data_IF_077651541969
#
_entry.id   IF_077651541969
#
_cell.length_a   1.000
_cell.length_b   1.000
_cell.length_c   1.000
_cell.angle_alpha   90.00
_cell.angle_beta   90.00
_cell.angle_gamma   90.00
#
_symmetry.space_group_name_H-M   'P 1'
#
loop_
_entity.id
_entity.type
_entity.pdbx_description
1 polymer ?
#
# COMPACT_ATOMS: atom_id res chain seq x y z
N UNK A 1 56.30 3.01 19.73
CA UNK A 1 55.43 2.66 18.62
C UNK A 1 55.68 3.43 17.59
N UNK A 2 55.81 3.41 16.21
CA UNK A 2 56.42 4.28 15.29
C UNK A 2 54.73 4.59 14.76
N UNK A 3 54.53 6.30 14.52
CA UNK A 3 53.58 6.62 13.77
C UNK A 3 52.94 5.95 12.49
N UNK A 4 53.94 5.14 11.28
CA UNK A 4 53.46 4.09 10.53
C UNK A 4 52.99 3.07 10.88
N UNK A 5 53.00 2.56 12.12
CA UNK A 5 52.39 0.78 12.76
C UNK A 5 50.44 1.41 13.06
N UNK A 6 50.87 2.60 13.52
CA UNK A 6 49.72 3.06 14.09
C UNK A 6 48.79 4.13 12.74
N UNK A 7 49.16 3.99 11.75
CA UNK A 7 48.71 4.15 10.44
C UNK A 7 47.84 2.82 9.55
N UNK A 8 49.00 2.06 9.88
CA UNK A 8 48.56 0.73 9.38
C UNK A 8 47.71 0.44 10.06
N UNK A 9 47.72 0.07 11.07
CA UNK A 9 46.65 -1.10 11.64
C UNK A 9 45.27 0.08 12.19
N UNK A 10 45.29 1.79 11.42
CA UNK A 10 43.90 2.28 11.52
C UNK A 10 43.00 2.58 9.35
N UNK A 11 44.08 2.06 8.95
CA UNK A 11 43.92 1.29 7.40
C UNK A 11 43.22 0.00 7.47
N UNK A 12 43.95 -1.05 8.55
CA UNK A 12 43.09 -2.12 8.52
C UNK A 12 42.13 -2.35 8.94
N UNK A 13 41.92 -1.69 10.18
CA UNK A 13 40.71 -2.06 11.01
C UNK A 13 39.26 -0.88 10.32
N UNK A 14 39.90 -0.02 9.12
CA UNK A 14 38.54 0.66 8.45
C UNK A 14 38.82 -0.18 6.76
N UNK A 15 39.52 -1.34 6.66
CA UNK A 15 39.21 -2.35 5.76
C UNK A 15 38.21 -3.31 6.25
N UNK A 16 38.34 -3.78 7.29
CA UNK A 16 37.56 -5.26 8.41
C UNK A 16 36.32 -4.58 8.36
N UNK A 17 35.96 -3.43 8.79
CA UNK A 17 35.02 -3.03 8.64
C UNK A 17 33.58 -2.62 7.86
N UNK A 18 34.39 -2.42 6.69
CA UNK A 18 33.85 -2.01 5.20
C UNK A 18 33.54 -3.30 4.84
N UNK A 19 34.50 -4.27 4.89
CA UNK A 19 34.28 -5.62 4.08
C UNK A 19 32.80 -6.42 5.05
N UNK A 20 32.93 -6.38 6.35
CA UNK A 20 31.83 -7.22 7.27
C UNK A 20 30.66 -6.07 7.18
N UNK A 21 30.45 -5.05 7.18
CA UNK A 21 29.05 -4.05 6.44
C UNK A 21 28.60 -4.68 4.97
N UNK A 22 29.55 -4.73 4.07
CA UNK A 22 29.14 -5.34 2.65
C UNK A 22 28.77 -6.72 2.46
N UNK A 23 29.19 -7.92 3.40
CA UNK A 23 28.77 -8.86 3.54
C UNK A 23 27.33 -8.82 4.06
N UNK A 24 27.25 -8.13 4.92
CA UNK A 24 25.87 -8.10 6.13
C UNK A 24 24.77 -7.79 4.53
N UNK A 25 25.27 -6.68 4.17
CA UNK A 25 24.02 -6.06 3.08
C UNK A 25 23.37 -7.00 1.88
N UNK A 26 24.62 -8.15 1.87
CA UNK A 26 24.81 -8.70 0.48
C UNK A 26 23.75 -9.96 0.67
N UNK A 27 23.94 -10.91 1.89
CA UNK A 27 23.20 -11.22 3.38
C UNK A 27 21.79 -11.64 3.05
N UNK A 28 21.74 -9.95 3.26
CA UNK A 28 20.18 -9.02 3.38
C UNK A 28 19.71 -9.73 2.33
N UNK A 29 19.90 -9.00 1.40
CA UNK A 29 19.58 -8.61 -0.41
C UNK A 29 19.26 -10.19 -0.90
N UNK A 30 20.23 -11.39 -0.41
CA UNK A 30 19.91 -12.43 -0.72
C UNK A 30 18.91 -13.31 -0.32
N UNK A 31 18.48 -12.78 0.94
CA UNK A 31 16.93 -13.23 1.81
C UNK A 31 15.89 -12.57 1.29
N UNK A 32 16.15 -11.20 1.08
CA UNK A 32 15.14 -10.27 -0.12
C UNK A 32 14.52 -11.23 -0.70
N UNK A 33 15.80 -11.22 -1.97
CA UNK A 33 15.64 -12.23 -3.29
C UNK A 33 15.19 -13.83 -2.77
N UNK A 34 15.65 -14.11 -2.25
CA UNK A 34 14.38 -15.25 -1.79
C UNK A 34 13.01 -15.36 -1.34
N UNK A 35 12.42 -14.32 -0.61
CA UNK A 35 11.16 -13.74 -0.54
C UNK A 35 10.38 -13.26 -1.67
N UNK A 36 11.14 -12.41 -2.35
CA UNK A 36 10.03 -12.24 -3.78
C UNK A 36 10.22 -13.36 -4.71
N UNK A 37 11.17 -13.99 -4.93
CA UNK A 37 11.12 -15.07 -5.88
C UNK A 37 9.97 -16.33 -5.37
N UNK A 38 9.66 -16.31 -3.61
CA UNK A 38 9.01 -17.43 -3.14
C UNK A 38 7.53 -16.64 -3.67
N UNK A 39 7.10 -15.71 -3.33
CA UNK A 39 5.88 -14.78 -4.04
C UNK A 39 5.50 -14.89 -5.20
N UNK A 40 6.23 -14.17 -6.39
CA UNK A 40 6.38 -14.81 -7.72
C UNK A 40 6.06 -16.30 -8.22
N UNK A 41 6.82 -17.45 -8.21
CA UNK A 41 6.39 -18.38 -8.28
C UNK A 41 5.70 -19.11 -7.81
N UNK A 42 4.94 -18.98 -6.58
CA UNK A 42 3.69 -19.14 -6.64
C UNK A 42 2.37 -18.65 -6.62
N UNK A 43 2.91 -16.94 -7.80
CA UNK A 43 1.66 -16.73 -8.22
C UNK A 43 0.95 -15.71 -6.84
N UNK A 44 1.44 -15.64 -5.85
CA UNK A 44 1.33 -14.80 -4.47
C UNK A 44 1.35 -13.05 -4.96
N UNK A 45 2.25 -12.57 -5.45
CA UNK A 45 2.51 -11.05 -5.62
C UNK A 45 3.34 -11.05 -6.96
N UNK A 46 3.32 -10.12 -7.80
CA UNK A 46 4.10 -9.11 -8.72
C UNK A 46 4.17 -7.78 -8.37
N UNK A 47 5.38 -7.47 -7.67
CA UNK A 47 6.09 -6.54 -7.34
C UNK A 47 7.41 -5.57 -7.39
N UNK A 48 7.40 -4.47 -7.17
CA UNK A 48 8.42 -3.75 -6.98
C UNK A 48 8.74 -2.91 -5.75
N UNK A 49 9.97 -3.34 -5.62
CA UNK A 49 10.55 -2.60 -3.96
C UNK A 49 11.87 -2.45 -3.97
N UNK A 50 12.09 -0.98 -3.85
CA UNK A 50 13.76 -0.43 -3.40
C UNK A 50 13.74 0.25 -2.48
N UNK A 51 14.42 -0.21 -1.60
CA UNK A 51 15.11 0.18 -0.73
C UNK A 51 16.41 0.91 -0.27
N UNK A 52 16.71 2.42 0.30
CA UNK A 52 17.11 3.01 0.33
C UNK A 52 17.90 3.71 1.61
N UNK A 53 18.74 3.77 1.47
CA UNK A 53 19.49 4.37 3.28
C UNK A 53 20.16 5.61 2.77
N UNK A 54 19.65 6.72 3.49
CA UNK A 54 20.85 8.28 3.32
C UNK A 54 20.77 8.59 1.66
N UNK A 55 19.88 8.25 1.01
CA UNK A 55 19.87 8.78 -0.36
C UNK A 55 20.67 7.54 -1.16
N UNK A 56 21.29 6.30 -0.72
CA UNK A 56 21.76 5.55 -1.48
C UNK A 56 20.92 3.84 -1.57
N UNK A 57 20.24 3.43 -2.72
CA UNK A 57 20.01 2.38 -3.03
C UNK A 57 20.94 1.29 -2.29
N UNK A 58 20.19 0.13 -1.55
CA UNK A 58 20.70 -0.53 -1.24
C UNK A 58 20.03 -2.10 -1.68
N UNK A 59 18.87 -1.60 -2.25
CA UNK A 59 18.19 -3.29 -2.60
C UNK A 59 17.01 -2.32 -3.52
N UNK A 60 17.09 -3.34 -4.88
CA UNK A 60 16.05 -2.88 -5.83
C UNK A 60 15.85 -3.95 -6.36
N UNK A 61 14.23 -4.45 -6.72
CA UNK A 61 14.04 -5.40 -7.36
C UNK A 61 12.77 -5.99 -8.08
N UNK A 62 12.58 -5.43 -9.10
CA UNK A 62 10.86 -6.06 -9.40
C UNK A 62 11.02 -7.56 -9.99
N UNK A 63 9.48 -8.25 -9.79
CA UNK A 63 9.22 -9.07 -10.06
C UNK A 63 7.50 -9.29 -11.13
N UNK A 64 7.77 -10.62 -11.67
CA UNK A 64 5.98 -10.69 -12.27
C UNK A 64 6.24 -9.68 -14.02
N UNK A 65 5.20 -9.20 -14.47
CA UNK A 65 5.02 -8.41 -15.96
C UNK A 65 4.00 -7.45 -15.49
N UNK A 66 4.24 -6.59 -16.57
CA UNK A 66 3.82 -5.61 -16.54
C UNK A 66 2.61 -5.46 -17.74
N UNK A 67 2.37 -6.43 -18.50
CA UNK A 67 1.36 -6.53 -19.69
C UNK A 67 1.37 -8.51 -19.84
N UNK A 68 0.15 -9.03 -20.26
CA UNK A 68 -0.14 -10.34 -20.33
C UNK A 68 -0.92 -10.51 -21.54
N UNK A 69 -1.05 -9.67 -22.27
CA UNK A 69 -1.60 -9.62 -23.51
C UNK A 69 -1.43 -10.04 -24.62
N UNK A 70 -0.28 -10.42 -24.70
CA UNK A 70 0.76 -10.48 -25.87
C UNK A 70 0.86 -11.78 -25.74
N UNK A 71 1.85 -12.82 -26.94
CA UNK A 71 2.67 -13.83 -27.06
C UNK A 71 2.94 -14.58 -25.46
N UNK A 72 3.64 -13.44 -25.25
CA UNK A 72 4.47 -14.04 -23.70
C UNK A 72 4.48 -12.53 -23.04
N UNK A 73 4.04 -12.64 -21.73
CA UNK A 73 4.34 -11.14 -20.58
C UNK A 73 5.38 -10.94 -20.94
N UNK A 74 5.37 -9.42 -20.67
CA UNK A 74 6.30 -8.85 -20.58
C UNK A 74 6.27 -7.83 -19.45
N UNK A 75 7.81 -8.44 -19.09
CA UNK A 75 8.70 -8.44 -17.52
C UNK A 75 8.34 -7.31 -17.06
N UNK A 76 8.28 -7.29 -15.93
CA UNK A 76 8.43 -5.54 -14.97
C UNK A 76 10.34 -5.67 -14.64
N UNK A 77 10.49 -4.45 -14.63
CA UNK A 77 11.40 -4.09 -14.02
C UNK A 77 11.57 -2.69 -12.83
N UNK A 78 12.75 -2.41 -11.88
CA UNK A 78 12.41 -1.56 -11.23
C UNK A 78 12.27 -0.07 -11.68
N UNK A 79 12.19 0.19 -12.70
CA UNK A 79 12.05 1.41 -13.84
C UNK A 79 10.52 1.11 -14.09
N UNK A 80 9.89 -0.10 -14.03
CA UNK A 80 9.05 0.15 -14.19
C UNK A 80 7.53 1.39 -13.45
N UNK A 81 6.52 1.82 -14.12
CA UNK A 81 6.02 2.80 -13.62
C UNK A 81 4.68 2.38 -13.63
N UNK A 82 4.15 2.87 -12.07
CA UNK A 82 3.04 1.72 -11.65
C UNK A 82 2.40 2.75 -11.06
N UNK A 83 0.85 2.78 -11.31
CA UNK A 83 -0.15 4.19 -10.33
C UNK A 83 -0.10 3.55 -9.46
N UNK A 84 0.35 4.92 -8.12
CA UNK A 84 0.48 4.62 -6.74
C UNK A 84 -0.48 4.96 -6.18
N UNK A 85 -1.39 5.07 -6.41
CA UNK A 85 -3.42 5.93 -6.07
C UNK A 85 -2.82 6.81 -4.26
N UNK A 86 -2.90 6.59 -3.35
CA UNK A 86 -2.89 7.33 -2.59
C UNK A 86 -1.83 7.86 -2.20
N UNK A 87 -1.22 7.42 -2.39
CA UNK A 87 1.04 7.77 -1.89
C UNK A 87 0.16 8.91 -2.93
N UNK A 88 -0.44 9.20 -3.68
CA UNK A 88 -0.49 10.90 -4.54
C UNK A 88 -0.66 11.99 -3.49
N UNK A 89 -1.80 11.54 -2.76
CA UNK A 89 -1.90 12.14 -1.52
C UNK A 89 -0.62 13.28 -0.89
N UNK A 90 0.53 12.57 -0.34
CA UNK A 90 1.70 13.11 -0.23
C UNK A 90 2.20 14.52 -1.14
N UNK A 91 2.15 14.13 -2.31
CA UNK A 91 2.45 14.95 -3.51
C UNK A 91 1.80 16.21 -3.37
N UNK A 92 0.24 16.04 -3.31
CA UNK A 92 -0.83 17.10 -3.13
C UNK A 92 -0.50 18.14 -1.95
N UNK A 93 0.04 17.06 -0.69
CA UNK A 93 0.40 17.97 0.45
C UNK A 93 0.95 18.83 0.75
N UNK A 94 2.41 18.32 -0.06
CA UNK A 94 3.40 19.28 -0.31
C UNK A 94 3.50 20.17 -1.39
N UNK A 95 2.92 20.32 -2.28
CA UNK A 95 2.78 21.60 -3.20
C UNK A 95 1.01 22.70 -2.48
N UNK A 96 0.17 21.87 -2.00
CA UNK A 96 -0.64 22.87 -0.72
C UNK A 96 0.56 23.58 0.24
N UNK A 97 1.37 22.89 1.06
CA UNK A 97 2.28 23.23 1.71
C UNK A 97 3.30 24.67 1.40
N UNK A 98 3.50 24.16 0.23
CA UNK A 98 4.40 25.54 -0.72
C UNK A 98 3.69 26.43 -0.82
N UNK A 99 2.35 26.32 -1.09
CA UNK A 99 1.47 27.54 -1.44
C UNK A 99 1.25 28.16 -0.20
N UNK A 100 1.14 27.52 0.77
CA UNK A 100 1.38 28.14 2.24
C UNK A 100 2.65 28.99 2.36
N UNK A 101 3.96 28.46 2.18
CA UNK A 101 4.71 28.86 2.78
C UNK A 101 4.92 30.48 1.28
N UNK A 102 4.46 30.14 0.32
CA UNK A 102 4.48 31.29 -0.52
C UNK A 102 3.15 32.34 -0.61
N UNK A 103 2.79 32.36 0.74
CA UNK A 103 1.58 33.10 1.49
C UNK A 103 0.35 33.41 0.55
N UNK A 104 0.16 32.07 -0.08
CA UNK A 104 -0.92 32.15 -1.47
C UNK A 104 -2.19 31.90 -0.56
N UNK A 105 -2.19 30.82 0.14
CA UNK A 105 -3.09 30.00 0.71
C UNK A 105 -2.64 30.12 2.73
N UNK A 106 -3.55 29.78 3.33
CA UNK A 106 -3.46 29.09 4.55
C UNK A 106 -3.82 28.19 5.19
N UNK A 107 -3.66 27.06 5.78
CA UNK A 107 -3.82 26.48 7.10
C UNK A 107 -5.37 26.04 7.16
N UNK A 108 -5.71 27.37 7.78
CA UNK A 108 -6.92 27.90 8.48
C UNK A 108 -7.95 28.73 7.09
N UNK A 109 -7.25 28.60 5.91
CA UNK A 109 -8.23 29.08 5.09
C UNK A 109 -9.78 28.52 4.60
N UNK A 110 -10.91 28.81 5.20
CA UNK A 110 -11.92 28.07 4.80
C UNK A 110 -12.41 27.59 3.37
N UNK A 111 -12.73 26.39 3.14
CA UNK A 111 -13.05 25.95 1.79
C UNK A 111 -14.22 26.83 0.87
N UNK A 112 -15.27 27.63 1.84
CA UNK A 112 -15.74 28.38 0.81
C UNK A 112 -15.28 29.20 -0.10
N UNK A 113 -14.11 30.05 0.17
CA UNK A 113 -13.10 30.45 -0.37
C UNK A 113 -13.21 30.09 -1.85
N UNK A 114 -13.20 28.88 -2.32
CA UNK A 114 -13.58 28.15 -3.45
C UNK A 114 -14.30 27.81 -3.78
N UNK A 115 -15.19 27.10 -3.15
CA UNK A 115 -16.13 25.81 -3.21
C UNK A 115 -17.10 26.49 -2.30
N UNK A 116 -18.09 27.45 -2.30
CA UNK A 116 -19.14 27.15 -1.58
C UNK A 116 -20.56 26.84 -1.44
N UNK A 117 -20.53 25.93 -2.51
CA UNK A 117 -21.87 25.03 -1.93
C UNK A 117 -21.56 23.66 -1.88
N UNK A 118 -20.22 23.84 -1.45
CA UNK A 118 -19.60 21.85 -1.04
C UNK A 118 -20.11 22.11 0.48
N UNK A 119 -20.62 20.82 1.10
CA UNK A 119 -21.88 21.65 2.20
C UNK A 119 -20.77 21.42 3.31
N UNK A 120 -21.16 22.60 4.37
CA UNK A 120 -20.12 22.58 5.33
C UNK A 120 -18.90 23.44 4.91
N UNK A 121 -18.86 23.88 3.93
CA UNK A 121 -17.55 24.74 3.48
C UNK A 121 -16.56 25.82 3.66
N UNK A 122 -18.12 26.47 4.90
CA UNK A 122 -17.38 27.69 5.59
C UNK A 122 -16.67 27.52 7.33
N UNK A 123 -16.88 25.75 7.28
CA UNK A 123 -16.43 25.64 8.65
C UNK A 123 -15.51 24.41 8.02
N UNK A 124 -14.96 24.11 6.91
CA UNK A 124 -14.27 23.00 6.85
C UNK A 124 -12.78 24.06 6.57
N UNK A 125 -11.85 24.09 6.98
CA UNK A 125 -10.41 24.48 6.76
C UNK A 125 -9.99 23.62 5.66
N UNK A 126 -8.72 24.18 5.05
CA UNK A 126 -7.77 23.24 4.50
C UNK A 126 -6.93 22.52 4.98
N UNK A 127 -6.49 22.82 6.19
CA UNK A 127 -6.14 21.83 7.46
C UNK A 127 -7.43 20.78 7.37
N UNK A 128 -8.47 20.31 7.50
CA UNK A 128 -9.30 19.63 7.75
C UNK A 128 -9.62 18.59 6.26
N UNK A 129 -8.62 18.96 5.30
CA UNK A 129 -9.30 18.37 4.20
C UNK A 129 -7.78 17.88 4.22
N UNK A 130 -6.85 18.07 4.39
CA UNK A 130 -5.78 17.68 4.18
C UNK A 130 -5.47 16.61 5.61
N UNK A 131 -5.60 16.68 6.82
CA UNK A 131 -6.31 15.86 7.84
C UNK A 131 -7.23 14.97 8.16
N UNK A 132 -8.10 14.70 7.08
CA UNK A 132 -9.25 14.01 6.89
C UNK A 132 -10.39 14.54 8.10
N UNK A 133 -10.29 15.39 8.03
CA UNK A 133 -11.12 16.06 9.47
C UNK A 133 -12.70 17.09 9.13
N UNK A 134 -12.33 16.99 7.63
CA UNK A 134 -13.78 17.55 6.98
C UNK A 134 -15.28 17.25 7.15
N UNK A 135 -15.68 16.12 7.54
CA UNK A 135 -17.00 15.21 7.49
C UNK A 135 -17.48 15.27 6.38
N UNK A 136 -16.58 15.26 4.90
CA UNK A 136 -17.10 15.42 3.67
C UNK A 136 -17.33 13.72 3.17
N UNK A 137 -18.42 13.56 2.45
CA UNK A 137 -18.89 12.01 2.20
C UNK A 137 -17.03 11.37 0.96
N UNK A 138 -16.86 9.97 1.48
CA UNK A 138 -15.91 9.63 0.55
C UNK A 138 -16.72 9.18 -0.93
N UNK A 139 -16.14 9.76 -2.11
CA UNK A 139 -17.49 9.12 -2.93
C UNK A 139 -16.82 7.87 -3.92
N UNK A 140 -15.91 7.69 -3.22
CA UNK A 140 -15.35 6.30 -3.75
C UNK A 140 -16.36 5.28 -3.08
N UNK A 141 -16.86 5.48 -1.65
CA UNK A 141 -17.57 4.60 -0.85
C UNK A 141 -19.13 4.56 -1.68
N UNK A 142 -19.47 5.76 -2.90
CA UNK A 142 -20.50 5.11 -3.36
C UNK A 142 -20.74 3.47 -3.92
N UNK A 143 -22.27 2.90 -4.34
CA UNK A 143 -22.27 1.91 -4.89
C UNK A 143 -22.22 1.93 -5.95
N UNK A 144 -22.08 2.93 -6.46
CA UNK A 144 -21.92 3.41 -7.69
C UNK A 144 -20.77 3.92 -8.72
N UNK A 145 -19.69 4.17 -7.93
CA UNK A 145 -18.43 4.28 -8.07
C UNK A 145 -17.76 3.31 -9.10
N UNK A 146 -17.96 2.01 -8.98
CA UNK A 146 -17.33 1.14 -9.96
C UNK A 146 -17.92 0.91 -11.29
N UNK A 147 -19.61 1.59 -11.51
CA UNK A 147 -20.00 1.45 -12.57
C UNK A 147 -19.68 2.86 -13.49
N UNK A 148 -19.02 3.74 -13.16
CA UNK A 148 -18.35 4.79 -14.11
C UNK A 148 -17.00 5.79 -13.28
N UNK A 149 -16.13 4.55 -12.83
CA UNK A 149 -14.45 4.94 -12.46
C UNK A 149 -14.24 5.16 -13.76
N UNK A 150 -14.34 4.06 -15.00
CA UNK A 150 -13.41 4.14 -16.13
C UNK A 150 -13.82 5.23 -17.21
N UNK A 151 -15.37 5.81 -16.95
CA UNK A 151 -15.20 6.72 -17.91
C UNK A 151 -14.71 8.53 -17.38
N UNK A 152 -14.26 9.38 -18.30
CA UNK A 152 -13.58 10.40 -18.22
C UNK A 152 -14.53 11.39 -17.49
N UNK A 153 -14.55 12.11 -16.30
CA UNK A 153 -15.44 12.78 -15.28
C UNK A 153 -14.22 14.34 -15.66
N UNK A 154 -15.25 15.21 -15.85
CA UNK A 154 -14.98 16.93 -16.17
C UNK A 154 -14.87 17.09 -14.58
N UNK A 155 -14.22 18.51 -14.31
CA UNK A 155 -13.54 19.59 -13.13
C UNK A 155 -15.69 19.46 -12.76
N UNK A 156 -16.38 20.06 -13.44
CA UNK A 156 -17.95 20.42 -12.92
C UNK A 156 -18.51 19.30 -12.49
N UNK A 157 -18.38 18.16 -13.55
CA UNK A 157 -19.20 16.62 -13.03
C UNK A 157 -18.50 16.34 -11.42
N UNK A 158 -17.46 16.09 -11.57
CA UNK A 158 -16.73 16.11 -10.14
C UNK A 158 -17.50 16.90 -9.04
N UNK A 159 -17.34 18.06 -9.25
CA UNK A 159 -17.77 18.80 -8.66
C UNK A 159 -19.52 18.62 -8.03
N UNK A 160 -20.27 18.68 -9.05
CA UNK A 160 -21.73 18.47 -8.72
C UNK A 160 -21.74 17.37 -8.38
N UNK A 161 -21.02 16.08 -8.08
CA UNK A 161 -21.39 15.35 -6.94
C UNK A 161 -21.20 15.46 -5.82
N UNK A 162 -19.91 15.68 -5.85
CA UNK A 162 -19.32 16.27 -4.32
C UNK A 162 -20.37 17.25 -3.57
N UNK A 163 -20.89 18.18 -4.41
CA UNK A 163 -22.21 19.13 -3.60
C UNK A 163 -22.99 18.58 -3.43
N UNK A 164 -23.50 17.53 -4.14
CA UNK A 164 -24.66 16.51 -4.26
C UNK A 164 -24.54 15.23 -2.92
N UNK A 165 -23.83 15.68 -1.78
CA UNK A 165 -23.34 14.54 -1.07
C UNK A 165 -23.81 15.34 0.14
N UNK A 166 -24.42 14.46 0.97
CA UNK A 166 -24.37 14.13 2.52
C UNK A 166 -23.25 14.16 3.23
N UNK A 167 -22.96 15.36 4.05
CA UNK A 167 -21.50 14.77 5.21
C UNK A 167 -22.03 13.73 5.79
N UNK A 168 -21.22 13.10 6.45
CA UNK A 168 -20.77 11.98 7.71
C UNK A 168 -21.33 12.22 8.25
N UNK A 169 -20.25 13.61 9.15
CA UNK A 169 -20.19 13.96 10.61
C UNK A 169 -20.01 15.45 10.33
N UNK A 170 -19.68 16.25 11.36
CA UNK A 170 -19.34 17.94 11.39
C UNK A 170 -17.98 17.95 11.10
N UNK A 171 -17.53 19.09 10.42
CA UNK A 171 -15.76 19.37 10.58
C UNK A 171 -15.56 19.21 12.00
N UNK A 172 -13.98 18.42 12.17
CA UNK A 172 -13.48 18.35 13.33
C UNK A 172 -13.70 16.97 13.97
N UNK A 173 -15.25 17.00 14.35
CA UNK A 173 -15.82 15.85 15.21
C UNK A 173 -14.98 14.87 15.19
N UNK A 174 -14.72 13.91 14.17
CA UNK A 174 -13.40 12.75 14.04
C UNK A 174 -12.47 12.67 13.39
N UNK A 175 -11.83 12.24 12.95
CA UNK A 175 -11.05 12.05 11.58
C UNK A 175 -11.53 10.68 11.01
N UNK A 176 -11.97 11.20 9.53
CA UNK A 176 -12.73 10.27 9.15
C UNK A 176 -12.10 9.79 7.37
N UNK A 177 -11.09 9.05 6.57
CA UNK A 177 -10.69 9.38 5.33
C UNK A 177 -11.36 9.15 4.13
N UNK A 178 -11.08 10.52 3.65
CA UNK A 178 -12.04 11.14 2.24
C UNK A 178 -11.37 11.21 0.85
N UNK A 179 -11.28 10.44 -0.11
CA UNK A 179 -10.50 10.92 -1.56
C UNK A 179 -11.20 12.22 -1.97
N UNK A 180 -12.43 12.68 -1.54
CA UNK A 180 -13.05 13.84 -1.99
C UNK A 180 -12.19 15.07 -1.33
N UNK A 181 -11.47 14.84 0.05
CA UNK A 181 -10.45 15.99 0.22
C UNK A 181 -9.73 16.83 -0.74
N UNK A 182 -9.05 15.79 -1.44
CA UNK A 182 -7.70 15.42 -1.93
C UNK A 182 -8.08 16.21 -3.58
N UNK A 183 -8.95 15.68 -4.13
CA UNK A 183 -9.84 16.10 -4.94
C UNK A 183 -9.76 17.58 -5.40
N UNK A 184 -10.60 18.04 -4.16
CA UNK A 184 -10.64 19.28 -3.98
C UNK A 184 -9.63 20.08 -3.78
N UNK A 185 -7.95 19.81 -2.69
CA UNK A 185 -7.29 20.31 -2.70
C UNK A 185 -6.43 20.24 -4.03
N UNK A 186 -6.46 19.72 -4.96
CA UNK A 186 -5.64 19.53 -6.48
C UNK A 186 -6.58 20.45 -6.87
N UNK A 187 -7.82 20.48 -7.46
CA UNK A 187 -8.15 21.69 -7.80
C UNK A 187 -8.00 23.57 -7.28
N UNK A 188 -7.62 23.43 -5.44
CA UNK A 188 -7.05 24.17 -5.26
C UNK A 188 -5.90 25.00 -5.68
N UNK A 189 -5.11 23.63 -5.68
CA UNK A 189 -3.87 24.02 -6.55
C UNK A 189 -3.93 24.92 -7.59
N UNK A 190 -4.50 24.19 -8.56
CA UNK A 190 -4.83 24.65 -10.35
C UNK A 190 -5.06 25.89 -9.98
N UNK A 191 -6.49 26.57 -9.39
CA UNK A 191 -6.95 27.73 -8.82
C UNK A 191 -6.01 29.19 -8.63
N UNK A 192 -5.54 28.50 -7.63
CA UNK A 192 -4.04 29.01 -7.13
C UNK A 192 -3.17 29.72 -8.21
N UNK A 193 -2.71 28.80 -9.14
CA UNK A 193 -1.46 28.58 -9.66
C UNK A 193 -1.63 29.25 -11.37
N UNK A 194 -3.06 29.01 -11.87
CA UNK A 194 -3.37 29.15 -13.15
C UNK A 194 -2.59 27.65 -14.23
N UNK A 195 -2.25 26.65 -13.54
CA UNK A 195 -1.49 25.61 -13.88
C UNK A 195 -2.89 24.35 -13.48
N UNK A 196 -2.26 23.65 -14.29
CA UNK A 196 -2.72 22.05 -14.32
C UNK A 196 -2.20 21.03 -13.07
N UNK A 197 -2.70 20.56 -12.58
CA UNK A 197 -2.22 19.55 -11.49
C UNK A 197 -1.31 19.21 -11.90
N UNK A 198 -0.96 18.35 -13.40
CA UNK A 198 0.02 17.92 -13.61
C UNK A 198 1.44 18.98 -13.77
N UNK A 199 0.96 20.34 -14.28
CA UNK A 199 2.23 21.34 -14.72
C UNK A 199 2.79 21.63 -13.10
N UNK A 200 1.92 21.66 -12.41
CA UNK A 200 2.59 21.82 -10.73
C UNK A 200 3.10 20.77 -10.42
N UNK A 201 2.58 19.20 -10.41
CA UNK A 201 3.43 18.38 -9.94
C UNK A 201 4.91 18.08 -10.77
N UNK A 202 5.29 18.64 -11.81
CA UNK A 202 5.96 18.60 -12.71
C UNK A 202 7.13 19.84 -12.57
N UNK A 203 6.78 21.38 -11.88
CA UNK A 203 7.69 22.37 -11.67
C UNK A 203 8.01 22.11 -10.60
N UNK A 204 6.99 21.65 -9.56
CA UNK A 204 7.21 22.09 -7.89
C UNK A 204 8.12 21.14 -7.24
N UNK A 205 7.82 19.82 -8.23
CA UNK A 205 8.38 18.38 -7.36
C UNK A 205 9.07 17.83 -8.44
N UNK A 206 9.06 17.35 -9.54
CA UNK A 206 9.04 16.62 -10.42
C UNK A 206 10.32 16.62 -11.15
N UNK A 207 10.62 18.36 -11.54
CA UNK A 207 11.84 18.71 -12.11
C UNK A 207 12.74 19.38 -11.47
N UNK A 208 12.35 19.92 -9.48
CA UNK A 208 13.40 19.80 -8.95
C UNK A 208 14.26 19.12 -8.83
N UNK A 209 13.95 17.97 -8.24
CA UNK A 209 14.25 16.77 -7.55
C UNK A 209 14.51 15.44 -9.11
N UNK A 210 14.79 15.62 -10.07
CA UNK A 210 15.46 15.28 -11.18
C UNK A 210 14.41 13.76 -11.06
N UNK A 211 12.77 13.68 -10.84
CA UNK A 211 12.13 12.48 -11.00
C UNK A 211 11.84 12.20 -12.43
N UNK A 212 12.63 11.49 -13.36
CA UNK A 212 11.62 11.48 -14.49
C UNK A 212 10.48 10.63 -14.92
N UNK A 213 10.68 9.60 -13.72
CA UNK A 213 9.44 8.90 -14.25
C UNK A 213 8.10 8.43 -13.24
N UNK A 214 8.33 10.05 -12.53
CA UNK A 214 7.32 10.40 -11.74
C UNK A 214 6.23 11.41 -12.81
N UNK A 215 4.99 11.06 -12.75
CA UNK A 215 4.06 12.51 -13.41
C UNK A 215 2.66 12.04 -13.00
N UNK A 216 1.74 12.87 -13.86
CA UNK A 216 0.36 12.88 -13.56
C UNK A 216 -0.13 11.40 -14.62
N UNK A 217 -0.73 10.24 -14.62
CA UNK A 217 -0.82 9.16 -15.16
C UNK A 217 -2.13 9.61 -16.14
N UNK A 218 -2.06 8.77 -17.37
CA UNK A 218 -2.94 8.57 -18.75
C UNK A 218 -3.53 7.55 -18.28
N UNK A 219 -3.97 6.92 -19.66
CA UNK A 219 -4.26 5.50 -20.08
C UNK A 219 -2.50 4.95 -20.30
N UNK A 220 -2.79 3.39 -19.60
CA UNK A 220 -1.60 2.98 -19.20
C UNK A 220 -0.86 2.46 -20.74
N UNK A 221 0.16 2.96 -20.62
CA UNK A 221 1.24 2.76 -21.93
C UNK A 221 2.22 1.73 -21.71
N UNK A 222 2.37 0.59 -22.38
CA UNK A 222 3.16 -0.54 -21.81
C UNK A 222 4.60 -0.29 -22.78
N UNK A 223 4.71 0.44 -23.89
CA UNK A 223 5.69 0.58 -24.45
C UNK A 223 6.48 2.03 -23.58
N UNK A 224 5.82 2.67 -22.64
CA UNK A 224 6.37 3.73 -21.69
C UNK A 224 7.01 2.76 -20.46
N UNK A 225 6.95 1.71 -20.70
CA UNK A 225 7.01 0.83 -19.38
C UNK A 225 5.89 1.36 -18.24
N UNK A 226 4.59 1.24 -18.73
CA UNK A 226 3.68 1.46 -17.70
C UNK A 226 3.09 0.08 -17.40
N UNK A 227 2.61 -0.28 -15.96
CA UNK A 227 2.44 -1.51 -15.89
C UNK A 227 0.59 -1.42 -15.93
N UNK A 228 0.01 -2.33 -16.46
CA UNK A 228 -1.29 -3.03 -15.96
C UNK A 228 -1.39 -3.54 -14.48
N UNK A 229 -2.89 -3.58 -14.16
CA UNK A 229 -3.16 -3.86 -12.75
C UNK A 229 -3.59 -5.48 -13.03
N UNK A 230 -3.47 -6.19 -12.35
CA UNK A 230 -4.13 -7.56 -12.00
C UNK A 230 -4.77 -7.94 -11.01
N UNK A 231 -5.82 -9.07 -10.91
CA UNK A 231 -6.28 -9.72 -9.87
C UNK A 231 -6.15 -11.08 -10.33
N UNK A 232 -6.42 -11.68 -9.34
CA UNK A 232 -5.43 -13.67 -9.14
C UNK A 232 -7.16 -14.49 -9.05
N UNK A 233 -7.42 -15.01 -10.08
CA UNK A 233 -8.55 -15.53 -10.09
C UNK A 233 -8.69 -16.89 -10.84
N UNK A 234 -8.74 -18.43 -10.88
CA UNK A 234 -9.36 -19.32 -11.56
C UNK A 234 -7.46 -20.05 -12.14
N UNK A 235 -6.94 -19.55 -11.08
CA UNK A 235 -5.60 -19.87 -11.19
C UNK A 235 -4.87 -18.91 -12.35
N UNK A 236 -4.95 -17.78 -12.46
CA UNK A 236 -4.28 -16.56 -13.23
C UNK A 236 -4.77 -15.74 -13.29
N UNK A 237 -3.51 -14.89 -13.69
CA UNK A 237 -3.77 -12.75 -13.66
C UNK A 237 -4.53 -12.59 -14.62
N UNK A 238 -5.86 -12.53 -14.20
CA UNK A 238 -6.50 -11.04 -14.63
C UNK A 238 -6.85 -9.81 -14.80
N UNK A 239 -5.98 -8.85 -16.14
CA UNK A 239 -6.32 -7.88 -15.92
C UNK A 239 -7.52 -6.92 -15.90
N UNK A 240 -7.37 -6.13 -14.82
CA UNK A 240 -8.19 -4.96 -14.60
C UNK A 240 -8.69 -4.47 -15.46
N UNK A 241 -10.13 -3.65 -15.53
CA UNK A 241 -10.27 -2.22 -15.44
C UNK A 241 -9.97 -1.18 -15.07
N UNK A 242 -9.60 -0.40 -16.06
CA UNK A 242 -8.39 1.29 -15.14
C UNK A 242 -9.60 2.67 -14.93
N UNK A 243 -9.32 2.84 -14.24
CA UNK A 243 -9.99 4.25 -13.33
C UNK A 243 -9.54 4.76 -14.47
N UNK A 244 -10.14 6.05 -14.67
CA UNK A 244 -9.88 7.07 -15.33
C UNK A 244 -9.07 8.55 -14.36
N UNK A 245 -8.05 8.65 -14.80
CA UNK A 245 -7.23 9.61 -14.27
C UNK A 245 -7.95 11.02 -13.76
N UNK A 246 -8.90 11.62 -14.57
CA UNK A 246 -9.53 12.64 -14.66
C UNK A 246 -10.72 12.65 -12.71
N UNK A 247 -11.12 11.49 -12.66
CA UNK A 247 -11.59 11.22 -11.71
C UNK A 247 -11.26 11.37 -9.98
N UNK A 248 -9.70 10.70 -9.65
CA UNK A 248 -9.35 10.80 -8.44
C UNK A 248 -8.38 12.01 -8.44
N UNK A 249 -7.70 12.50 -9.29
CA UNK A 249 -6.90 13.85 -9.32
C UNK A 249 -5.71 13.53 -8.44
N UNK A 250 -5.74 14.73 -7.52
CA UNK A 250 -4.76 15.14 -6.42
C UNK A 250 -4.79 13.73 -5.21
N UNK A 251 -6.27 12.86 -5.45
CA UNK A 251 -6.06 11.94 -4.53
C UNK A 251 -5.04 10.56 -5.17
N UNK A 252 -5.41 10.44 -6.52
CA UNK A 252 -4.60 8.97 -6.50
C UNK A 252 -4.17 9.31 -8.07
N UNK A 253 -3.85 10.58 -8.79
CA UNK A 253 -3.32 10.37 -10.28
C UNK A 253 -1.85 9.94 -10.24
N UNK A 254 -0.72 10.41 -9.07
CA UNK A 254 0.75 9.95 -10.14
C UNK A 254 0.95 8.44 -10.27
N UNK A 255 1.55 8.42 -11.03
CA UNK A 255 2.45 7.51 -11.92
C UNK A 255 3.74 7.36 -11.11
N UNK A 256 4.15 6.32 -10.73
CA UNK A 256 5.42 6.44 -10.26
C UNK A 256 6.26 5.11 -10.32
N UNK A 257 7.62 5.52 -10.32
CA UNK A 257 7.95 3.87 -9.54
C UNK A 257 9.07 3.99 -8.15
N UNK A 258 9.67 3.21 -7.75
CA UNK A 258 10.12 2.51 -6.42
C UNK A 258 11.88 3.51 -6.06
N UNK A 259 12.19 3.93 -7.38
CA UNK A 259 13.16 4.51 -6.63
C UNK A 259 13.30 6.21 -6.77
N UNK A 260 11.83 6.61 -7.48
CA UNK A 260 11.62 7.65 -7.74
C UNK A 260 10.71 8.28 -6.39
N UNK A 261 10.07 7.47 -5.92
CA UNK A 261 9.23 7.48 -4.58
C UNK A 261 9.96 7.65 -3.68
N UNK A 262 11.48 6.67 -3.50
CA UNK A 262 12.56 6.93 -2.41
C UNK A 262 13.66 8.07 -2.24
N UNK A 263 13.44 8.92 -4.06
CA UNK A 263 13.81 10.19 -3.83
C UNK A 263 12.86 11.04 -3.05
N UNK A 264 11.94 11.04 -3.91
CA UNK A 264 10.68 11.97 -3.32
C UNK A 264 10.97 12.18 -1.26
N UNK A 265 10.56 11.02 -1.13
CA UNK A 265 10.22 10.80 0.55
C UNK A 265 11.89 11.32 1.23
N UNK A 266 12.67 11.34 0.52
CA UNK A 266 14.42 10.99 0.96
C UNK A 266 14.25 12.75 1.40
N UNK A 267 14.19 13.69 -0.50
CA UNK A 267 14.25 14.99 -0.27
C UNK A 267 13.01 15.76 1.04
N UNK A 268 11.74 15.13 0.69
CA UNK A 268 10.82 15.59 1.98
C UNK A 268 11.64 15.81 3.00
N UNK A 269 12.02 14.99 3.75
CA UNK A 269 12.71 14.73 5.27
C UNK A 269 13.93 15.69 5.16
N UNK A 270 14.71 15.45 4.07
CA UNK A 270 16.18 16.29 3.96
C UNK A 270 15.65 18.20 3.71
N UNK A 271 14.00 18.10 3.59
CA UNK A 271 13.92 19.73 3.81
C UNK A 271 13.98 20.15 2.38
N UNK A 272 14.45 19.27 1.38
CA UNK A 272 14.70 20.20 -0.15
C UNK A 272 12.76 20.78 -0.72
N UNK A 273 11.92 20.05 -0.40
CA UNK A 273 10.73 20.64 -1.03
C UNK A 273 9.76 21.82 -0.25
N UNK A 274 9.99 21.53 1.18
CA UNK A 274 9.12 22.01 2.33
C UNK A 274 10.35 22.75 3.14
N UNK A 275 9.97 23.98 3.78
CA UNK A 275 10.43 23.93 5.21
C UNK A 275 10.08 23.05 6.37
N UNK A 276 11.44 23.27 7.52
CA UNK A 276 11.23 22.48 8.61
C UNK A 276 9.97 22.61 9.57
N UNK A 277 9.62 23.73 9.66
CA UNK A 277 8.04 23.94 10.32
C UNK A 277 6.95 23.56 9.08
N UNK A 278 6.99 23.19 7.78
CA UNK A 278 5.87 22.66 7.34
C UNK A 278 6.13 20.96 7.29
N UNK A 279 7.58 20.78 7.69
CA UNK A 279 7.66 19.32 7.66
C UNK A 279 6.71 18.90 8.97
N UNK A 280 7.33 19.16 9.75
CA UNK A 280 6.56 19.32 11.22
C UNK A 280 5.03 19.02 11.41
N UNK A 281 4.21 20.27 10.95
CA UNK A 281 3.12 20.46 10.59
C UNK A 281 2.47 18.87 9.73
N UNK A 282 2.85 18.74 8.94
CA UNK A 282 2.81 17.70 7.94
C UNK A 282 2.90 16.50 8.98
N UNK A 283 3.92 16.40 9.83
CA UNK A 283 3.88 15.00 10.56
C UNK A 283 3.15 14.97 11.82
N UNK A 284 2.30 15.95 12.38
CA UNK A 284 2.03 16.09 13.78
C UNK A 284 0.41 15.34 13.18
N UNK A 285 0.06 14.24 14.04
CA UNK A 285 -1.14 13.79 14.01
C UNK A 285 -2.06 13.81 14.76
N UNK A 286 -3.05 14.27 14.36
CA UNK A 286 -4.76 14.15 15.00
C UNK A 286 -5.38 12.94 14.26
N UNK A 287 -5.71 12.41 15.29
CA UNK A 287 -6.72 10.93 14.88
C UNK A 287 -5.70 9.70 14.34
N UNK A 288 -4.25 10.16 14.48
CA UNK A 288 -3.65 8.97 13.05
C UNK A 288 -3.54 9.71 11.83
N UNK A 289 -3.81 10.93 11.92
CA UNK A 289 -3.80 11.52 10.37
C UNK A 289 -2.69 12.96 10.54
N UNK A 290 -1.56 12.78 9.92
CA UNK A 290 -0.72 14.00 9.27
C UNK A 290 -1.46 14.40 8.30
N UNK A 291 -0.89 15.63 7.80
CA UNK A 291 -1.60 16.33 6.79
C UNK A 291 -1.10 15.68 5.20
N UNK A 292 -1.86 14.24 4.87
CA UNK A 292 -1.77 13.68 3.91
C UNK A 292 -0.74 12.39 3.72
N UNK A 293 -0.27 12.28 5.46
CA UNK A 293 0.77 10.83 5.87
C UNK A 293 0.08 10.50 6.95
N UNK A 294 0.75 9.41 7.21
CA UNK A 294 0.46 8.50 8.19
C UNK A 294 1.60 8.25 9.13
N UNK A 295 2.02 8.36 10.64
CA UNK A 295 2.60 6.95 11.21
C UNK A 295 2.20 5.82 11.40
N UNK A 296 3.82 5.18 10.90
CA UNK A 296 3.23 3.93 10.51
C UNK A 296 4.23 3.13 11.58
N UNK A 297 4.03 2.26 12.88
CA UNK A 297 4.82 1.66 13.59
C UNK A 297 5.51 0.25 12.88
N UNK A 298 6.97 0.11 13.46
CA UNK A 298 7.33 -1.23 13.04
C UNK A 298 8.16 -1.74 14.46
N UNK A 299 7.73 -2.75 14.72
CA UNK A 299 8.59 -3.09 16.40
C UNK A 299 9.22 -1.35 17.16
N UNK A 300 10.05 -1.20 17.64
CA UNK A 300 10.89 -0.08 18.14
C UNK A 300 10.85 0.97 16.99
N UNK A 301 10.38 0.80 15.99
CA UNK A 301 10.77 1.87 15.16
C UNK A 301 9.51 2.70 14.13
N UNK A 302 9.29 3.70 13.98
CA UNK A 302 8.39 4.34 13.51
C UNK A 302 8.56 4.95 12.22
N UNK A 303 7.99 4.48 10.95
CA UNK A 303 7.85 5.45 9.74
C UNK A 303 6.83 6.58 9.57
N UNK A 304 7.02 7.39 8.81
CA UNK A 304 6.24 8.42 8.13
C UNK A 304 5.86 8.08 6.44
N UNK A 305 5.18 7.78 5.93
CA UNK A 305 4.57 7.73 4.47
C UNK A 305 3.19 7.52 4.72
N UNK A 306 2.98 6.80 3.52
CA UNK A 306 1.42 6.80 3.30
C UNK A 306 1.63 5.12 2.06
N UNK A 307 0.22 4.98 1.97
CA UNK A 307 0.19 3.57 1.40
C UNK A 307 -0.96 3.87 0.13
N UNK A 308 -1.12 3.18 -0.83
CA UNK A 308 -2.11 3.61 -1.85
C UNK A 308 -2.98 2.39 -2.62
N UNK A 309 -3.92 2.46 -3.07
CA UNK A 309 -4.97 1.29 -3.79
C UNK A 309 -5.45 2.08 -4.52
N UNK A 310 -5.46 1.44 -5.90
CA UNK A 310 -6.72 1.78 -7.26
C UNK A 310 -6.33 0.75 -7.97
N UNK A 311 -7.72 0.21 -9.00
CA UNK A 311 -7.68 -0.85 -9.45
C UNK A 311 -7.15 -2.09 -8.69
N UNK A 312 -6.72 -2.79 -9.47
CA UNK A 312 -5.72 -3.50 -8.86
C UNK A 312 -4.33 -3.62 -8.46
N UNK A 313 -3.64 -2.19 -8.39
CA UNK A 313 -2.29 -1.90 -7.79
C UNK A 313 -2.31 -1.34 -6.34
N UNK A 314 -1.24 -2.00 -5.64
CA UNK A 314 -1.27 -1.76 -4.40
C UNK A 314 0.10 -1.24 -4.04
N UNK A 315 0.37 -0.29 -3.39
CA UNK A 315 1.49 0.29 -3.17
C UNK A 315 1.83 1.14 -1.62
N UNK A 316 3.00 1.43 -1.26
CA UNK A 316 3.74 1.54 0.31
C UNK A 316 4.86 2.11 -0.08
N UNK A 317 4.94 3.28 0.62
CA UNK A 317 5.79 4.68 0.67
C UNK A 317 6.16 4.74 2.22
N UNK A 318 7.28 4.55 2.89
CA UNK A 318 8.02 4.57 4.16
C UNK A 318 9.30 5.40 4.09
N UNK A 319 9.50 6.43 5.26
CA UNK A 319 10.58 6.79 5.39
C UNK A 319 10.68 6.39 7.09
N UNK A 320 11.69 5.88 7.51
CA UNK A 320 11.95 5.99 9.07
C UNK A 320 13.51 7.23 9.07
N UNK A 321 12.52 7.88 10.15
CA UNK A 321 13.79 9.26 10.19
C UNK A 321 15.13 9.08 10.87
N UNK A 322 15.10 8.02 11.75
CA UNK A 322 16.53 7.93 13.31
C UNK A 322 17.30 6.71 11.85
N UNK A 323 16.69 6.13 11.22
CA UNK A 323 17.65 5.13 10.11
C UNK A 323 17.92 5.77 9.09
N UNK A 324 17.03 7.34 9.04
CA UNK A 324 17.33 7.51 7.55
C UNK A 324 16.82 6.35 6.24
N UNK A 325 16.37 5.53 6.35
CA UNK A 325 15.94 4.69 5.71
C UNK A 325 14.43 4.83 4.73
N UNK A 326 14.66 5.13 3.64
CA UNK A 326 13.29 5.06 2.90
C UNK A 326 12.85 3.40 2.06
N UNK A 327 11.63 2.99 2.05
CA UNK A 327 11.55 1.71 1.81
C UNK A 327 10.09 2.09 0.64
N UNK A 328 10.09 2.06 -0.55
CA UNK A 328 8.92 2.11 -1.87
C UNK A 328 8.80 0.67 -1.94
N UNK A 329 7.65 0.27 -1.83
CA UNK A 329 6.78 -0.64 -2.22
C UNK A 329 5.55 -0.19 -3.60
N UNK A 330 5.78 -0.93 -4.66
CA UNK A 330 4.61 -0.84 -5.80
C UNK A 330 4.28 -2.55 -6.50
N UNK A 331 2.92 -2.81 -6.53
CA UNK A 331 2.40 -4.31 -6.96
C UNK A 331 1.32 -3.25 -8.29
N UNK A 332 1.33 -4.47 -9.08
CA UNK A 332 0.32 -4.43 -9.84
C UNK A 332 -0.47 -5.91 -10.08
N UNK A 333 -0.07 -6.76 -8.87
CA UNK A 333 -1.06 -7.72 -8.95
C UNK A 333 -0.91 -8.80 -7.27
N UNK A 334 -1.84 -8.74 -6.27
CA UNK A 334 -1.10 -9.70 -5.26
C UNK A 334 -2.65 -10.70 -4.86
N UNK A 335 -2.07 -11.73 -4.71
CA UNK A 335 -2.55 -12.71 -4.53
C UNK A 335 -2.08 -13.19 -3.04
N UNK A 336 -1.60 -12.56 -2.35
CA UNK A 336 -1.08 -12.42 -0.78
C UNK A 336 -1.65 -11.13 -0.26
N UNK A 337 -1.47 -11.22 1.14
CA UNK A 337 -1.45 -10.39 2.43
C UNK A 337 -0.71 -8.91 1.85
N UNK A 338 -0.68 -8.00 1.89
CA UNK A 338 0.19 -7.35 1.53
C UNK A 338 0.97 -6.44 2.65
N UNK A 339 0.46 -6.68 3.79
CA UNK A 339 1.03 -6.04 5.10
C UNK A 339 2.13 -7.42 5.50
N UNK A 340 1.80 -8.68 5.37
CA UNK A 340 2.81 -9.68 5.27
C UNK A 340 3.44 -9.74 4.61
N UNK A 341 3.71 -9.09 3.35
CA UNK A 341 4.85 -9.09 2.57
C UNK A 341 5.59 -7.83 3.09
N UNK A 342 4.98 -6.63 3.52
CA UNK A 342 6.13 -5.60 4.05
C UNK A 342 6.45 -6.03 5.42
N UNK A 343 5.71 -6.31 6.07
CA UNK A 343 6.46 -7.42 7.46
C UNK A 343 7.58 -8.31 7.61
N UNK A 344 7.87 -8.92 6.20
CA UNK A 344 8.66 -9.40 5.83
C UNK A 344 9.77 -8.84 5.30
N UNK A 345 9.47 -8.33 4.29
CA UNK A 345 10.78 -7.02 3.71
C UNK A 345 11.44 -6.53 4.64
N UNK A 346 10.45 -5.85 5.53
CA UNK A 346 11.17 -4.51 6.92
C UNK A 346 12.19 -5.79 7.72
N UNK A 347 11.10 -6.90 8.10
CA UNK A 347 12.06 -7.71 8.93
C UNK A 347 13.15 -8.32 8.59
N UNK A 348 13.65 -8.66 7.66
CA UNK A 348 14.74 -8.92 6.62
C UNK A 348 15.59 -7.93 6.56
N UNK A 349 15.52 -6.57 6.11
CA UNK A 349 15.87 -5.30 6.02
C UNK A 349 16.74 -5.32 7.60
N UNK A 350 15.96 -4.87 8.67
CA UNK A 350 15.80 -4.69 9.62
C UNK A 350 16.42 -5.43 11.05
N UNK A 351 16.75 -6.79 10.30
CA UNK A 351 17.61 -8.06 10.68
C UNK A 351 16.28 -8.58 11.95
N UNK A 352 15.41 -8.77 11.93
CA UNK A 352 14.45 -9.07 13.10
C UNK A 352 13.78 -10.72 12.56
N UNK A 353 13.63 -11.49 13.74
CA UNK A 353 12.99 -12.90 13.33
C UNK A 353 11.92 -12.94 12.26
N UNK A 354 12.35 -13.56 10.86
CA UNK A 354 11.09 -13.32 10.24
C UNK A 354 11.63 -15.43 9.10
N UNK A 355 11.04 -15.69 9.44
CA UNK A 355 10.72 -16.92 8.30
C UNK A 355 10.06 -17.04 7.06
N UNK A 356 10.79 -17.14 6.05
CA UNK A 356 9.92 -16.75 4.87
C UNK A 356 8.71 -17.98 4.37
N UNK A 357 7.59 -17.48 4.12
CA UNK A 357 6.79 -18.41 3.91
C UNK A 357 7.05 -19.52 3.02
N UNK A 358 6.31 -20.58 3.15
CA UNK A 358 6.46 -21.95 2.24
C UNK A 358 4.65 -21.75 1.66
N UNK A 359 4.56 -22.11 0.59
CA UNK A 359 2.83 -21.90 -0.41
C UNK A 359 3.00 -23.64 -0.80
N UNK A 360 3.49 -24.40 -0.28
CA UNK A 360 3.40 -25.88 -0.38
C UNK A 360 2.12 -26.11 -0.23
N UNK A 361 1.50 -26.95 -1.27
CA UNK A 361 0.35 -27.32 -1.05
C UNK A 361 0.56 -29.09 -0.92
N UNK A 362 -0.26 -29.64 -0.53
CA UNK A 362 -0.75 -31.50 -0.74
C UNK A 362 -2.09 -31.37 -1.14
N UNK A 363 -1.81 -32.45 -2.29
CA UNK A 363 -3.30 -32.88 -2.68
C UNK A 363 -3.96 -33.89 -1.88
N UNK A 364 -4.49 -33.54 -0.84
CA UNK A 364 -5.61 -34.80 -0.45
C UNK A 364 -6.30 -35.63 -0.91
N UNK A 365 -7.19 -36.78 -0.81
CA UNK A 365 -7.61 -37.75 -0.78
C UNK A 365 -9.04 -36.54 -0.82
N UNK A 366 -10.12 -36.97 -1.48
CA UNK A 366 -11.59 -36.71 -1.10
C UNK A 366 -12.25 -37.40 0.02
N UNK A 367 -12.23 -38.48 0.17
CA UNK A 367 -12.67 -39.20 1.80
C UNK A 367 -12.08 -38.26 2.71
N UNK A 368 -10.76 -37.86 3.07
CA UNK A 368 -10.02 -37.07 3.49
C UNK A 368 -10.71 -35.94 3.84
N UNK A 369 -10.99 -35.25 3.20
CA UNK A 369 -11.45 -33.71 2.86
C UNK A 369 -13.29 -33.86 3.83
N UNK A 370 -13.98 -34.60 3.71
CA UNK A 370 -15.29 -34.60 3.99
C UNK A 370 -15.45 -34.93 4.89
N UNK A 371 -14.31 -35.22 6.18
CA UNK A 371 -14.02 -35.43 7.65
C UNK A 371 -13.77 -33.74 8.19
N UNK A 372 -13.78 -33.05 7.29
CA UNK A 372 -13.95 -31.27 7.77
C UNK A 372 -14.60 -30.47 7.73
N UNK A 373 -15.78 -31.48 7.13
CA UNK A 373 -17.26 -30.65 6.84
C UNK A 373 -17.60 -30.30 7.88
N UNK A 374 -18.39 -29.16 8.28
CA UNK A 374 -19.32 -28.61 10.01
C UNK A 374 -19.38 -27.44 9.61
N UNK A 375 -20.12 -27.15 10.96
CA UNK A 375 -20.14 -26.09 11.27
C UNK A 375 -19.71 -26.08 12.67
N UNK A 376 -18.90 -24.25 12.83
CA UNK A 376 -17.82 -24.27 13.74
C UNK A 376 -17.75 -22.76 14.80
N UNK A 377 -17.87 -22.70 16.11
CA UNK A 377 -18.27 -21.91 16.67
C UNK A 377 -17.07 -21.36 17.35
N UNK A 378 -16.53 -20.37 17.80
CA UNK A 378 -16.19 -19.97 19.24
C UNK A 378 -16.65 -19.04 19.80
N UNK A 379 -16.02 -19.25 21.59
CA UNK A 379 -16.52 -18.59 22.72
C UNK A 379 -15.64 -16.78 22.33
N UNK A 380 -14.97 -17.02 21.64
CA UNK A 380 -13.95 -15.31 21.53
C UNK A 380 -14.48 -14.32 19.77
N UNK A 381 -15.42 -15.02 19.52
CA UNK A 381 -15.83 -14.83 17.85
C UNK A 381 -17.12 -14.78 18.05
N UNK A 382 -17.85 -13.88 17.87
CA UNK A 382 -19.34 -14.19 17.75
C UNK A 382 -20.13 -14.51 16.30
N UNK A 383 -19.80 -15.56 15.93
CA UNK A 383 -19.52 -16.32 14.45
C UNK A 383 -19.29 -17.50 14.36
N UNK A 384 -20.64 -17.73 12.97
CA UNK A 384 -20.27 -19.35 12.96
C UNK A 384 -19.80 -19.60 11.55
N UNK A 385 -18.29 -20.67 11.63
CA UNK A 385 -17.61 -21.18 10.21
C UNK A 385 -17.92 -22.23 9.97
N UNK A 386 -18.75 -22.29 8.59
CA UNK A 386 -19.39 -23.55 7.64
C UNK A 386 -17.96 -23.55 6.89
N UNK A 387 -17.71 -25.08 6.86
CA UNK A 387 -16.69 -25.74 6.21
C UNK A 387 -17.09 -26.82 5.10
N UNK A 388 -17.43 -26.68 3.76
CA UNK A 388 -18.34 -27.30 2.82
C UNK A 388 -17.39 -28.11 1.98
N UNK A 389 -17.53 -29.24 1.07
CA UNK A 389 -16.74 -29.52 -0.35
C UNK A 389 -17.55 -28.44 -1.57
N UNK A 390 -17.05 -28.26 -2.37
CA UNK A 390 -17.31 -27.22 -3.66
C UNK A 390 -16.13 -28.06 -4.23
N UNK A 391 -16.83 -29.01 -5.29
CA UNK A 391 -15.93 -29.98 -6.27
C UNK A 391 -15.00 -30.71 -5.53
N UNK A 392 -13.54 -30.31 -6.03
CA UNK A 392 -12.49 -31.32 -5.26
C UNK A 392 -11.95 -30.44 -3.86
N UNK A 393 -12.21 -29.32 -4.00
CA UNK A 393 -11.45 -28.65 -2.57
C UNK A 393 -12.77 -28.45 -1.28
N UNK A 394 -11.92 -28.04 0.04
CA UNK A 394 -12.88 -27.33 0.95
C UNK A 394 -12.88 -25.80 0.23
N UNK A 395 -14.23 -25.44 1.32
CA UNK A 395 -14.71 -23.78 1.27
C UNK A 395 -14.77 -23.35 2.65
N UNK A 396 -14.85 -22.32 2.48
CA UNK A 396 -15.20 -21.93 4.25
C UNK A 396 -15.68 -20.45 4.21
N UNK A 397 -17.09 -20.69 4.59
CA UNK A 397 -17.50 -19.56 4.95
C UNK A 397 -18.19 -18.94 5.96
N UNK A 398 -17.71 -17.46 6.60
CA UNK A 398 -18.20 -17.07 7.76
C UNK A 398 -19.47 -16.79 7.77
N UNK A 399 -20.24 -15.82 8.84
CA UNK A 399 -21.39 -15.89 8.94
C UNK A 399 -21.97 -14.75 8.07
N UNK A 400 -22.43 -14.13 7.22
CA UNK A 400 -22.72 -12.54 6.50
C UNK A 400 -21.68 -12.63 5.40
N UNK A 401 -20.59 -13.54 5.49
CA UNK A 401 -19.38 -13.15 4.16
C UNK A 401 -19.65 -14.21 2.97
N UNK A 402 -18.78 -13.59 1.82
CA UNK A 402 -18.88 -14.74 1.19
C UNK A 402 -17.65 -16.24 1.35
N UNK A 403 -18.38 -17.17 1.12
CA UNK A 403 -17.66 -18.38 0.98
C UNK A 403 -16.39 -18.15 0.00
N UNK A 404 -14.91 -18.62 0.78
CA UNK A 404 -13.48 -18.98 -0.40
C UNK A 404 -13.44 -20.11 -0.20
N UNK A 405 -12.62 -20.26 -0.95
CA UNK A 405 -11.79 -21.80 -0.72
C UNK A 405 -10.40 -22.06 -0.50
N UNK A 406 -10.31 -23.35 -0.15
CA UNK A 406 -9.21 -23.60 1.06
C UNK A 406 -8.08 -24.51 0.53
N UNK A 407 -6.81 -23.99 0.61
CA UNK A 407 -5.90 -24.56 0.02
C UNK A 407 -5.37 -25.65 0.95
N UNK A 408 -5.13 -27.18 0.79
CA UNK A 408 -4.04 -27.83 1.56
C UNK A 408 -3.18 -27.43 1.90
N UNK A 409 -1.87 -27.08 3.46
CA UNK A 409 -1.22 -26.87 3.32
C UNK A 409 -0.20 -27.98 3.71
N UNK A 410 -1.57 -28.88 4.46
CA UNK A 410 -1.11 -30.18 5.59
C UNK A 410 -2.16 -30.67 5.42
N UNK A 411 -2.00 -32.20 5.87
CA UNK A 411 -3.28 -32.87 6.52
C UNK A 411 -4.26 -32.39 7.68
N UNK A 412 -3.70 -31.20 8.15
CA UNK A 412 -4.23 -30.57 9.26
C UNK A 412 -4.13 -28.91 8.99
N UNK A 413 -3.49 -28.31 8.05
CA UNK A 413 -3.46 -27.40 8.03
C UNK A 413 -4.25 -26.66 6.69
N UNK A 414 -5.25 -25.84 6.63
CA UNK A 414 -5.31 -25.26 4.78
C UNK A 414 -5.22 -23.49 5.42
N UNK A 415 -5.29 -23.13 4.16
CA UNK A 415 -5.26 -21.89 4.17
C UNK A 415 -5.72 -20.80 3.41
N UNK A 416 -6.09 -19.76 3.14
CA UNK A 416 -6.87 -18.69 2.13
C UNK A 416 -5.60 -17.34 2.18
N UNK A 417 -4.34 -17.57 1.05
CA UNK A 417 -3.72 -16.89 1.54
C UNK A 417 -3.73 -15.30 1.16
N UNK A 418 -4.88 -15.04 0.39
CA UNK A 418 -5.52 -13.62 -0.01
C UNK A 418 -5.83 -12.92 0.97
N UNK A 419 -6.81 -13.56 1.97
CA UNK A 419 -7.06 -12.71 3.46
C UNK A 419 -6.15 -13.14 4.48
N UNK A 420 -5.12 -13.60 4.05
CA UNK A 420 -4.01 -14.05 5.87
C UNK A 420 -4.95 -15.59 6.70
N UNK A 421 -5.88 -15.76 5.97
CA UNK A 421 -6.70 -16.85 6.62
C UNK A 421 -5.71 -18.26 7.14
N UNK A 422 -5.27 -18.89 7.85
CA UNK A 422 -4.93 -20.25 8.18
C UNK A 422 -5.61 -20.83 8.85
N UNK A 423 -6.68 -21.90 9.03
CA UNK A 423 -7.17 -22.44 9.52
C UNK A 423 -6.20 -23.98 10.13
N UNK A 424 -6.04 -24.52 11.24
CA UNK A 424 -5.47 -25.63 12.06
C UNK A 424 -6.43 -26.28 12.95
N UNK A 425 -6.73 -27.61 11.80
CA UNK A 425 -7.72 -27.89 12.49
C UNK A 425 -6.78 -29.50 13.17
N UNK A 426 -7.73 -29.53 14.61
CA UNK A 426 -7.48 -30.30 15.64
C UNK A 426 -8.45 -31.92 15.02
N UNK A 427 -7.64 -33.18 15.54
CA UNK A 427 -8.02 -34.60 14.91
C UNK A 427 -7.36 -34.73 16.31
N UNK A 428 -8.49 -36.27 16.62
CA UNK A 428 -8.83 -36.67 17.94
C UNK A 428 -7.85 -37.52 17.47
N UNK A 429 -7.33 -38.95 18.48
CA UNK A 429 -6.81 -39.98 18.23
C UNK A 429 -7.71 -41.04 17.03
N UNK A 430 -9.04 -41.14 17.23
CA UNK A 430 -10.01 -41.80 16.67
C UNK A 430 -10.07 -41.44 15.04
N UNK A 431 -9.37 -40.45 14.92
CA UNK A 431 -9.82 -39.27 13.61
C UNK A 431 -10.45 -38.42 13.20
N UNK A 432 -11.06 -37.69 14.16
CA UNK A 432 -12.32 -37.45 14.28
C UNK A 432 -12.00 -35.96 13.98
N UNK A 433 -12.23 -35.05 13.57
CA UNK A 433 -12.41 -33.06 13.24
C UNK A 433 -13.09 -32.62 14.22
N UNK A 434 -12.22 -32.45 15.24
CA UNK A 434 -13.29 -31.84 16.57
C UNK A 434 -13.04 -30.02 16.49
N UNK A 435 -12.36 -29.90 15.61
CA UNK A 435 -12.46 -28.08 15.77
C UNK A 435 -11.27 -27.73 15.01
N UNK A 436 -11.13 -26.32 14.56
CA UNK A 436 -9.63 -25.47 14.50
C UNK A 436 -9.02 -24.28 15.11
N UNK A 437 -8.06 -23.90 15.09
CA UNK A 437 -7.77 -22.77 15.61
C UNK A 437 -7.72 -22.22 14.08
N UNK A 438 -8.43 -20.73 13.99
CA UNK A 438 -8.04 -19.96 13.06
C UNK A 438 -6.92 -18.52 13.46
N UNK A 439 -6.33 -18.43 12.70
CA UNK A 439 -5.00 -17.58 12.78
C UNK A 439 -5.36 -16.58 12.14
N UNK A 440 -5.80 -15.62 12.34
CA UNK A 440 -5.72 -14.24 11.48
C UNK A 440 -5.56 -12.77 12.11
N UNK A 441 -4.44 -12.72 12.06
CA UNK A 441 -3.48 -12.01 13.18
C UNK A 441 -4.04 -11.73 14.71
N UNK A 442 -4.47 -13.06 15.15
CA UNK A 442 -4.24 -13.57 16.86
C UNK A 442 -4.90 -15.01 16.37
N UNK A 443 -4.77 -16.00 17.31
CA UNK A 443 -5.19 -17.33 17.04
C UNK A 443 -6.36 -17.13 17.78
N UNK A 444 -7.58 -18.00 17.32
CA UNK A 444 -9.00 -18.29 17.43
C UNK A 444 -9.47 -19.20 18.02
N UNK A 445 -9.76 -19.91 18.96
CA UNK A 445 -10.25 -21.10 18.62
C UNK A 445 -11.44 -21.73 18.03
N UNK A 446 -11.65 -22.66 17.50
CA UNK A 446 -13.30 -22.73 17.08
C UNK A 446 -13.49 -24.40 17.32
N UNK A 447 -14.87 -25.04 18.01
CA UNK A 447 -15.04 -25.89 18.17
C UNK A 447 -16.31 -26.60 17.15
N UNK A 448 -16.06 -27.74 16.86
CA UNK A 448 -17.13 -28.45 15.66
C UNK A 448 -18.25 -28.86 16.57
N UNK A 449 -19.88 -28.44 15.93
CA UNK A 449 -21.32 -28.60 16.34
C UNK A 449 -21.22 -29.77 15.81
N UNK A 450 -21.47 -30.17 16.85
CA UNK A 450 -21.95 -31.49 17.02
C UNK A 450 -23.33 -32.02 16.40
N UNK A 451 -23.54 -32.45 15.55
CA UNK A 451 -25.00 -32.84 14.72
C UNK A 451 -26.18 -33.53 15.59
#
# INVERSE_FOLDING_TARGET
MSLKSFLFALVVFLFFSVSASAQNISAINSRLDSLLTVLETNNKAMVSVTITQSGKILYSRATGFIDNTGASPVASSPETRYRIGSISKMFTSVMILQLVEEKKLSLETPLSKFFRKVPNADSITIADLLNHHSGLFNFTNSEEYPKWMTEARTRKQMLELIEGQKPVFLPREKGEYSNTNFVLLGYIIEDLTGKSYQENLSTRITLPLGLKNTLYAGKVNHAANEASSFEYADGKWIMLPETDMSIPGGAGSVLSTTPDLNEFISALFDGKLISENSLKSMTTLKDNYGLGIFKIPFYERSSYGHTGGIDGFSSTLSYFPVDKVSMAFCSNGLNYKMNDILIGILSLYFEKPYTIPSFKTVSLPLVNLSAYEGEYTSEQLPLVITVRMDGDKLTAQATGQQAFPLEAASTTEFRFDKAGIVMIFSISDTGEVNGFTLRQGADYPFKKVKK
#
